data_IF_658951659575
#
_entry.id   IF_658951659575
#
_cell.length_a   1.000
_cell.length_b   1.000
_cell.length_c   1.000
_cell.angle_alpha   90.00
_cell.angle_beta   90.00
_cell.angle_gamma   90.00
#
_symmetry.space_group_name_H-M   'P 1'
#
loop_
_entity.id
_entity.type
_entity.pdbx_description
1 polymer ?
#
# COMPACT_ATOMS: atom_id res chain seq x y z
N UNK A 1 14.05 10.86 -12.90
CA UNK A 1 13.24 10.60 -13.92
C UNK A 1 13.10 10.82 -15.34
N UNK A 2 13.12 10.17 -15.96
CA UNK A 2 13.21 10.97 -17.38
C UNK A 2 12.05 11.50 -18.12
N UNK A 3 12.04 12.07 -18.67
CA UNK A 3 10.82 13.37 -19.30
C UNK A 3 9.71 12.13 -19.67
N UNK A 4 10.32 10.76 -20.45
CA UNK A 4 9.25 9.74 -21.16
C UNK A 4 8.18 8.93 -19.87
N UNK A 5 9.46 8.93 -18.47
CA UNK A 5 8.91 8.38 -17.05
C UNK A 5 7.38 8.87 -16.88
N UNK A 6 8.30 10.42 -16.74
CA UNK A 6 7.04 11.52 -16.18
C UNK A 6 5.46 11.45 -17.16
N UNK A 7 5.81 11.76 -18.55
CA UNK A 7 4.60 11.67 -19.35
C UNK A 7 3.97 10.40 -19.16
N UNK A 8 4.21 9.04 -18.85
CA UNK A 8 3.66 7.74 -18.91
C UNK A 8 2.93 7.93 -17.68
N UNK A 9 3.47 8.24 -16.58
CA UNK A 9 2.70 8.90 -15.33
C UNK A 9 1.80 9.48 -15.19
N UNK A 10 1.74 10.78 -15.71
CA UNK A 10 0.51 12.24 -15.84
C UNK A 10 -0.17 11.33 -16.90
N UNK A 11 -0.06 10.37 -18.05
CA UNK A 11 -1.43 9.78 -19.17
C UNK A 11 -1.85 9.16 -18.58
N UNK A 12 -1.63 8.68 -16.86
CA UNK A 12 -2.40 7.41 -16.14
C UNK A 12 -3.21 8.08 -14.86
N UNK A 13 -4.58 7.78 -14.97
CA UNK A 13 -5.17 8.73 -13.42
C UNK A 13 -4.38 7.77 -12.36
N UNK A 14 -3.78 6.65 -11.97
CA UNK A 14 -3.24 5.97 -11.30
C UNK A 14 -1.79 6.26 -11.20
N UNK A 15 -1.07 7.10 -12.08
CA UNK A 15 0.51 7.73 -11.58
C UNK A 15 -0.35 9.42 -11.05
N UNK A 16 -0.96 10.36 -12.06
CA UNK A 16 -1.76 11.47 -11.13
C UNK A 16 -1.67 11.35 -9.63
N UNK A 17 -2.73 10.52 -9.00
CA UNK A 17 -3.03 9.95 -7.84
C UNK A 17 -1.83 9.34 -7.03
N UNK A 18 -0.82 8.67 -7.37
CA UNK A 18 0.11 8.60 -6.46
C UNK A 18 1.51 10.09 -6.37
N UNK A 19 1.48 10.54 -7.54
CA UNK A 19 2.38 11.55 -7.28
C UNK A 19 1.36 12.79 -6.22
N UNK A 20 0.34 12.95 -6.51
CA UNK A 20 -0.50 13.71 -5.49
C UNK A 20 -0.60 13.06 -4.08
N UNK A 21 -0.47 11.87 -3.92
CA UNK A 21 0.12 11.14 -2.99
C UNK A 21 1.10 11.36 -2.02
N UNK A 22 2.53 10.92 -3.23
CA UNK A 22 3.40 11.71 -2.42
C UNK A 22 3.61 12.74 -1.39
N UNK A 23 3.45 13.69 -2.76
CA UNK A 23 3.58 15.25 -2.42
C UNK A 23 2.31 15.68 -1.17
N UNK A 24 1.42 15.22 -0.77
CA UNK A 24 0.47 15.29 0.27
C UNK A 24 1.01 14.81 1.54
N UNK A 25 1.49 13.54 1.31
CA UNK A 25 2.47 12.84 2.83
C UNK A 25 3.84 13.23 2.89
N UNK A 26 4.33 13.77 1.69
CA UNK A 26 5.46 14.56 1.97
C UNK A 26 4.96 16.10 3.05
N UNK A 27 4.41 16.98 2.33
CA UNK A 27 3.64 18.11 3.32
C UNK A 27 3.33 17.66 4.18
N UNK A 28 2.76 16.19 4.76
CA UNK A 28 2.35 16.06 6.36
C UNK A 28 3.91 15.88 7.41
N UNK A 29 4.81 15.28 6.48
CA UNK A 29 6.00 15.74 7.52
C UNK A 29 6.78 16.45 7.59
N UNK A 30 6.56 17.39 6.44
CA UNK A 30 6.89 18.75 6.64
C UNK A 30 6.36 19.88 7.77
N UNK A 31 4.84 20.07 7.53
CA UNK A 31 4.13 20.87 8.57
C UNK A 31 4.42 20.27 10.12
N UNK A 32 4.37 18.94 10.48
CA UNK A 32 4.70 18.62 11.78
C UNK A 32 6.00 17.82 11.87
N UNK A 33 7.17 18.43 11.17
CA UNK A 33 8.70 18.58 11.67
C UNK A 33 9.01 20.12 11.84
N UNK A 34 8.43 21.12 11.22
CA UNK A 34 8.25 22.70 11.21
C UNK A 34 7.52 22.93 12.87
N UNK A 35 6.57 22.18 13.18
CA UNK A 35 5.65 22.82 13.85
C UNK A 35 6.51 22.34 15.20
N UNK A 36 7.06 20.58 15.67
CA UNK A 36 8.02 20.25 16.28
C UNK A 36 9.18 21.42 17.14
N UNK A 37 9.83 22.15 16.09
CA UNK A 37 10.76 23.07 16.41
C UNK A 37 10.23 24.86 16.44
N UNK A 38 9.17 24.73 16.46
CA UNK A 38 8.39 25.96 16.59
C UNK A 38 9.22 26.83 15.16
N UNK A 39 9.01 26.18 13.96
CA UNK A 39 10.15 27.27 13.03
C UNK A 39 8.74 27.30 12.17
N UNK A 40 8.24 28.70 11.75
CA UNK A 40 7.83 29.33 10.36
C UNK A 40 6.35 28.83 10.81
N UNK A 41 5.73 28.88 11.91
CA UNK A 41 4.18 28.94 11.03
C UNK A 41 3.49 29.00 10.01
N UNK A 42 3.62 29.61 9.92
CA UNK A 42 3.31 30.52 8.39
C UNK A 42 3.61 29.46 7.49
N UNK A 43 5.09 28.96 7.47
CA UNK A 43 5.29 27.25 6.11
C UNK A 43 4.67 26.72 6.66
N UNK A 44 4.40 26.23 8.05
CA UNK A 44 3.48 25.06 8.34
C UNK A 44 2.46 24.80 8.12
N UNK A 45 1.43 26.00 8.09
CA UNK A 45 0.06 25.75 7.62
C UNK A 45 -0.04 26.05 6.11
N UNK A 46 1.03 26.89 5.16
CA UNK A 46 1.19 26.02 3.68
C UNK A 46 1.09 25.41 3.46
N UNK A 47 1.82 24.40 4.47
CA UNK A 47 2.31 22.50 3.87
C UNK A 47 0.96 22.00 4.58
N UNK A 48 0.20 22.53 5.88
CA UNK A 48 -1.29 21.47 6.04
C UNK A 48 -2.45 21.63 4.65
N UNK A 49 -2.20 23.29 4.04
CA UNK A 49 -3.47 23.56 3.35
C UNK A 49 -2.84 22.69 1.86
N UNK A 50 -1.52 22.16 1.24
CA UNK A 50 -1.22 21.75 0.46
C UNK A 50 -1.89 20.38 0.73
N UNK A 51 -1.65 19.47 1.86
CA UNK A 51 -1.96 18.38 1.99
C UNK A 51 -3.52 18.28 2.24
N UNK A 52 -4.34 19.29 2.95
CA UNK A 52 -6.30 19.78 2.50
C UNK A 52 -5.97 19.22 1.58
N UNK A 53 -5.82 19.79 0.10
CA UNK A 53 -6.28 19.96 -1.08
C UNK A 53 -5.55 18.72 -1.91
N UNK A 54 -4.34 18.68 -1.47
CA UNK A 54 -4.17 17.21 -2.60
C UNK A 54 -4.98 15.79 -2.07
N UNK A 55 -4.99 15.66 -1.02
CA UNK A 55 -6.32 15.00 -0.09
C UNK A 55 -7.65 15.17 -0.45
N UNK A 56 -8.03 16.08 -1.04
CA UNK A 56 -9.51 16.04 -1.91
C UNK A 56 -8.88 15.92 -3.37
N UNK A 57 -8.45 16.06 -3.68
CA UNK A 57 -8.43 16.14 -5.44
C UNK A 57 -7.98 14.41 -5.56
N UNK A 58 -7.15 13.86 -4.76
CA UNK A 58 -6.83 12.25 -4.90
C UNK A 58 -8.46 11.79 -4.50
N UNK A 59 -9.52 12.11 -3.49
CA UNK A 59 -10.64 11.32 -3.60
C UNK A 59 -11.57 11.52 -5.08
N UNK A 60 -11.19 12.69 -5.45
CA UNK A 60 -12.17 12.76 -6.89
C UNK A 60 -11.12 12.28 -7.74
N UNK A 61 -10.10 12.60 -8.16
CA UNK A 61 -9.49 11.18 -9.13
C UNK A 61 -9.78 9.54 -8.84
N UNK A 62 -10.10 9.83 -7.82
CA UNK A 62 -10.73 7.84 -7.22
C UNK A 62 -12.47 7.94 -7.27
N UNK A 63 -13.26 8.53 -8.28
CA UNK A 63 -14.69 8.57 -8.05
C UNK A 63 -14.77 8.39 -9.04
N UNK A 64 -15.73 6.93 -9.02
CA UNK A 64 -16.80 5.73 -9.43
C UNK A 64 -15.26 4.38 -9.25
N UNK A 65 -14.34 4.68 -8.52
CA UNK A 65 -13.78 3.33 -8.40
C UNK A 65 -13.88 2.40 -7.85
N UNK A 66 -15.01 2.73 -6.60
CA UNK A 66 -15.49 1.48 -6.01
C UNK A 66 -16.15 0.25 -6.89
N UNK A 67 -16.75 0.89 -8.05
CA UNK A 67 -17.34 -0.23 -8.76
C UNK A 67 -16.45 -0.83 -9.30
N UNK A 68 -15.66 -0.31 -10.30
CA UNK A 68 -14.42 -0.86 -10.96
C UNK A 68 -13.68 -2.18 -10.11
N UNK A 69 -13.33 -2.00 -8.88
CA UNK A 69 -12.69 -2.52 -8.03
C UNK A 69 -13.38 -3.49 -7.67
N UNK A 70 -14.77 -3.44 -7.35
CA UNK A 70 -15.76 -4.46 -6.99
C UNK A 70 -15.74 -5.60 -7.92
N UNK A 71 -16.09 -5.23 -9.29
CA UNK A 71 -16.33 -5.76 -10.65
C UNK A 71 -14.87 -6.46 -10.21
N UNK A 72 -14.09 -5.83 -10.71
CA UNK A 72 -12.51 -6.95 -10.61
C UNK A 72 -12.06 -7.78 -9.29
N UNK A 73 -13.47 -7.67 -8.20
CA UNK A 73 -13.08 -8.91 -7.26
C UNK A 73 -13.79 -10.66 -8.04
N UNK A 74 -15.00 -10.02 -9.23
CA UNK A 74 -15.08 -10.99 -9.47
C UNK A 74 -14.16 -11.94 -10.47
N UNK A 75 -13.23 -11.57 -11.13
CA UNK A 75 -12.09 -12.44 -11.42
C UNK A 75 -11.25 -12.93 -10.73
N UNK A 76 -11.00 -12.69 -9.03
CA UNK A 76 -10.29 -13.59 -8.29
C UNK A 76 -11.27 -14.66 -7.34
N UNK A 77 -12.16 -15.07 -7.86
CA UNK A 77 -13.38 -15.84 -7.35
C UNK A 77 -12.66 -17.44 -8.21
N UNK A 78 -11.97 -17.05 -9.26
CA UNK A 78 -11.84 -18.64 -10.04
C UNK A 78 -10.36 -19.08 -10.03
N UNK A 79 -9.92 -18.03 -9.02
CA UNK A 79 -8.22 -18.50 -9.10
C UNK A 79 -7.70 -19.94 -8.54
N UNK A 80 -6.76 -20.46 -8.87
CA UNK A 80 -6.49 -22.31 -8.88
C UNK A 80 -6.02 -21.99 -7.07
N UNK A 81 -5.42 -21.60 -6.75
CA UNK A 81 -4.60 -21.72 -5.57
C UNK A 81 -5.61 -21.32 -4.58
N UNK A 82 -6.16 -21.41 -3.34
CA UNK A 82 -7.15 -21.34 -2.46
C UNK A 82 -6.30 -19.81 -1.75
N UNK A 83 -5.64 -19.76 -1.25
CA UNK A 83 -5.04 -18.40 -0.74
C UNK A 83 -5.23 -17.34 -1.02
N UNK A 84 -4.27 -17.71 -2.79
CA UNK A 84 -4.37 -15.93 -3.38
C UNK A 84 -5.75 -15.51 -3.61
N UNK A 85 -6.99 -16.72 -3.89
CA UNK A 85 -8.55 -17.07 -4.22
C UNK A 85 -9.03 -15.98 -3.24
N UNK A 86 -8.83 -16.18 -1.70
CA UNK A 86 -9.12 -15.90 -0.49
C UNK A 86 -8.84 -14.45 -0.16
N UNK A 87 -7.79 -14.02 0.13
CA UNK A 87 -6.91 -12.77 0.00
C UNK A 87 -7.40 -12.02 -0.78
N UNK A 88 -6.70 -12.17 -2.36
CA UNK A 88 -7.06 -11.16 -3.36
C UNK A 88 -8.81 -10.79 -3.52
N UNK A 89 -9.80 -11.75 -3.03
CA UNK A 89 -10.86 -11.37 -3.38
C UNK A 89 -11.45 -10.18 -2.22
N UNK A 90 -11.10 -10.89 -0.81
CA UNK A 90 -11.68 -10.44 0.16
C UNK A 90 -10.51 -8.96 0.15
N UNK A 91 -9.58 -8.90 -0.14
CA UNK A 91 -8.95 -7.45 -0.39
C UNK A 91 -9.74 -6.76 -1.90
N UNK A 92 -9.96 -7.23 -2.48
CA UNK A 92 -11.12 -6.04 -3.73
C UNK A 92 -11.89 -5.72 -3.44
N UNK A 93 -12.85 -6.62 -2.22
CA UNK A 93 -14.10 -6.19 -1.80
C UNK A 93 -13.88 -5.33 -0.62
N UNK A 94 -12.55 -5.77 0.32
CA UNK A 94 -12.69 -4.07 1.54
C UNK A 94 -12.41 -2.90 0.85
N UNK A 95 -11.31 -2.92 -0.56
CA UNK A 95 -11.09 -1.90 -0.98
C UNK A 95 -12.33 -1.17 -1.98
N UNK A 96 -13.08 -1.92 -2.55
CA UNK A 96 -14.13 -1.11 -2.96
C UNK A 96 -15.40 -0.62 -1.78
N UNK A 97 -15.35 -1.19 -0.97
CA UNK A 97 -15.56 -0.77 0.25
C UNK A 97 -15.50 0.50 0.86
N UNK A 98 -14.00 0.78 1.42
CA UNK A 98 -13.19 1.83 1.29
C UNK A 98 -13.54 2.66 0.23
N UNK A 99 -13.16 2.14 -1.03
CA UNK A 99 -13.63 3.81 -1.73
C UNK A 99 -14.93 4.51 -1.91
N UNK A 100 -15.99 3.70 -1.06
CA UNK A 100 -17.40 3.65 -0.82
C UNK A 100 -17.16 4.75 -0.10
N UNK A 101 -16.69 4.69 1.09
CA UNK A 101 -16.11 5.52 2.00
C UNK A 101 -15.74 6.82 1.99
N UNK A 102 -14.96 6.84 0.54
CA UNK A 102 -14.23 7.69 0.43
C UNK A 102 -15.35 9.01 -0.70
N UNK A 103 -15.93 7.87 -0.68
CA UNK A 103 -17.15 9.26 -1.77
C UNK A 103 -17.99 10.35 -0.88
N UNK A 104 -17.96 9.38 0.42
CA UNK A 104 -19.31 10.42 1.10
C UNK A 104 -18.24 11.12 2.09
N UNK A 105 -16.92 10.83 2.61
CA UNK A 105 -15.58 11.73 2.65
C UNK A 105 -15.56 12.88 2.18
N UNK A 106 -15.09 12.75 1.07
CA UNK A 106 -15.23 13.87 -0.16
C UNK A 106 -16.76 14.33 -0.52
N UNK A 107 -17.65 13.75 -0.41
CA UNK A 107 -18.96 15.05 -0.65
C UNK A 107 -19.54 15.53 0.98
N UNK A 108 -18.98 14.91 2.06
CA UNK A 108 -19.16 15.57 3.02
C UNK A 108 -18.01 17.37 2.83
N UNK A 109 -16.70 17.00 2.62
CA UNK A 109 -15.51 17.95 2.28
C UNK A 109 -16.57 19.32 1.30
N UNK A 110 -17.57 18.69 0.62
CA UNK A 110 -18.12 19.86 -0.33
C UNK A 110 -19.16 20.97 0.45
N UNK A 111 -19.67 20.09 1.75
CA UNK A 111 -20.41 21.32 2.36
C UNK A 111 -22.30 21.04 1.57
N UNK A 112 -22.38 20.41 0.37
CA UNK A 112 -23.34 20.07 -0.06
C UNK A 112 -24.64 19.43 0.75
N UNK A 113 -24.14 18.58 1.36
CA UNK A 113 -24.81 17.48 2.74
C UNK A 113 -24.84 17.72 3.92
N UNK A 114 -25.50 18.39 4.49
CA UNK A 114 -25.05 18.58 6.03
C UNK A 114 -25.09 17.21 6.93
N UNK A 115 -25.85 16.49 6.01
CA UNK A 115 -26.03 15.52 7.20
C UNK A 115 -24.80 13.88 7.58
N UNK A 116 -24.06 13.83 6.88
CA UNK A 116 -23.46 13.14 6.83
C UNK A 116 -21.94 13.28 8.04
N UNK A 117 -22.00 11.86 8.86
CA UNK A 117 -21.19 12.28 9.83
C UNK A 117 -20.01 11.96 9.37
N UNK A 118 -18.95 12.40 9.09
CA UNK A 118 -17.58 12.73 8.80
C UNK A 118 -17.06 11.44 9.52
N UNK A 119 -16.91 11.17 10.94
CA UNK A 119 -16.45 10.57 12.22
C UNK A 119 -16.69 9.13 11.89
N UNK A 120 -17.51 8.69 11.30
CA UNK A 120 -18.59 7.11 11.07
C UNK A 120 -17.88 7.16 9.85
N UNK A 121 -18.07 7.71 8.51
CA UNK A 121 -17.45 7.32 7.65
C UNK A 121 -16.22 7.34 7.52
N UNK A 122 -15.54 8.25 8.22
CA UNK A 122 -14.04 7.87 8.42
C UNK A 122 -13.41 6.79 9.30
N UNK A 123 -14.03 6.06 10.00
CA UNK A 123 -14.32 5.11 10.86
C UNK A 123 -14.19 4.07 9.93
N UNK A 124 -15.66 3.97 9.04
CA UNK A 124 -16.24 2.81 7.97
C UNK A 124 -14.65 2.56 6.95
N UNK A 125 -14.07 3.77 6.26
CA UNK A 125 -13.23 3.90 5.15
C UNK A 125 -11.89 3.40 5.95
N UNK A 126 -11.22 3.80 6.74
CA UNK A 126 -10.15 3.16 7.46
C UNK A 126 -10.38 1.64 7.85
N UNK A 127 -11.96 1.09 8.48
CA UNK A 127 -11.74 -0.17 9.00
C UNK A 127 -11.64 -1.19 7.38
N UNK A 128 -12.14 -0.95 6.67
CA UNK A 128 -12.03 -1.36 5.16
C UNK A 128 -11.02 -1.62 4.77
N UNK A 129 -10.13 -0.32 4.30
CA UNK A 129 -8.73 -0.16 3.92
C UNK A 129 -7.54 -0.78 4.98
N UNK A 130 -7.65 -1.27 6.31
CA UNK A 130 -7.07 -1.73 7.16
C UNK A 130 -7.27 -3.24 6.71
N UNK A 131 -8.37 -3.89 6.39
CA UNK A 131 -8.73 -5.53 5.97
C UNK A 131 -8.49 -5.65 4.88
N UNK A 132 -8.00 -4.86 3.61
CA UNK A 132 -7.70 -4.72 2.17
C UNK A 132 -5.84 -5.38 2.47
N UNK A 133 -5.47 -4.01 3.32
CA UNK A 133 -3.67 -4.25 3.47
C UNK A 133 -3.64 -5.36 4.31
N UNK A 134 -4.33 -6.19 5.32
CA UNK A 134 -4.20 -7.39 5.79
C UNK A 134 -4.54 -8.46 5.08
N UNK A 135 -5.31 -8.46 3.96
CA UNK A 135 -5.17 -9.71 3.10
C UNK A 135 -4.34 -9.69 2.26
N UNK A 136 -3.76 -8.22 1.43
CA UNK A 136 -2.82 -8.01 0.51
C UNK A 136 -1.58 -8.50 1.34
N UNK A 137 -1.01 -7.96 2.52
CA UNK A 137 0.03 -8.69 3.26
C UNK A 137 0.14 -10.42 3.56
N UNK A 138 -1.17 -10.99 4.20
CA UNK A 138 -1.47 -11.94 4.11
C UNK A 138 -0.72 -12.85 2.41
N UNK A 139 -1.02 -12.42 1.24
CA UNK A 139 -0.73 -12.62 0.53
C UNK A 139 0.24 -13.16 0.00
N UNK A 140 1.06 -11.55 0.11
CA UNK A 140 2.54 -11.33 0.03
C UNK A 140 3.37 -12.27 0.75
N UNK A 141 2.96 -12.62 2.33
CA UNK A 141 3.57 -13.63 2.90
C UNK A 141 3.55 -14.76 2.17
N UNK A 142 2.48 -15.09 1.81
CA UNK A 142 2.27 -16.59 1.06
C UNK A 142 3.14 -16.66 -0.55
N UNK A 143 3.11 -15.54 -1.01
CA UNK A 143 4.00 -15.50 -1.99
C UNK A 143 5.62 -15.57 -1.79
N UNK A 144 6.03 -14.89 -1.11
CA UNK A 144 7.55 -15.58 -0.57
C UNK A 144 7.28 -16.76 -0.18
N UNK A 145 6.96 -17.40 0.56
CA UNK A 145 6.77 -18.88 0.71
C UNK A 145 6.89 -19.69 -0.03
N UNK A 146 6.23 -19.55 -1.12
CA UNK A 146 5.80 -19.97 -2.51
C UNK A 146 7.07 -19.81 -3.30
N UNK A 147 7.67 -18.66 -3.38
CA UNK A 147 9.01 -18.33 -4.08
C UNK A 147 9.73 -19.57 -3.41
N UNK A 148 9.83 -18.76 -2.03
CA UNK A 148 11.44 -20.15 -1.52
C UNK A 148 11.27 -21.54 -1.53
N UNK A 149 9.90 -22.25 -1.91
CA UNK A 149 9.63 -23.40 -1.89
C UNK A 149 10.16 -24.05 -3.36
N UNK A 150 9.59 -22.79 -4.23
CA UNK A 150 10.11 -23.10 -5.85
C UNK A 150 11.95 -23.35 -6.01
N UNK A 151 12.54 -21.97 -5.11
CA UNK A 151 13.91 -21.89 -5.44
C UNK A 151 14.79 -22.87 -4.66
N UNK A 152 13.93 -23.81 -3.37
CA UNK A 152 14.62 -24.78 -2.81
C UNK A 152 14.28 -26.23 -4.00
N UNK A 153 13.31 -26.26 -4.32
CA UNK A 153 12.61 -27.33 -5.51
C UNK A 153 14.11 -27.23 -6.70
N UNK A 154 14.30 -25.86 -7.32
CA UNK A 154 15.32 -25.84 -8.23
C UNK A 154 16.79 -26.22 -7.83
N UNK A 155 16.93 -26.02 -6.54
CA UNK A 155 18.55 -25.92 -5.66
C UNK A 155 18.65 -27.27 -5.73
N UNK A 156 17.49 -28.25 -4.84
CA UNK A 156 17.86 -29.74 -5.10
C UNK A 156 17.98 -30.13 -6.57
N UNK A 157 17.10 -29.81 -7.39
CA UNK A 157 16.92 -30.40 -9.17
C UNK A 157 18.27 -29.94 -9.88
N UNK A 158 19.22 -29.47 -8.82
CA UNK A 158 20.34 -28.48 -9.88
C UNK A 158 20.41 -27.56 -10.88
N UNK A 159 19.19 -27.08 -11.31
CA UNK A 159 18.91 -25.98 -11.93
C UNK A 159 19.53 -24.85 -11.20
N UNK A 160 19.57 -24.67 -10.26
CA UNK A 160 19.68 -23.68 -8.79
C UNK A 160 20.55 -23.63 -8.21
N UNK A 161 21.86 -22.82 -8.56
CA UNK A 161 23.50 -23.13 -7.68
C UNK A 161 22.43 -22.43 -6.20
N UNK A 162 22.55 -23.35 -5.03
CA UNK A 162 22.65 -23.14 -3.31
C UNK A 162 22.40 -24.37 -3.03
N UNK A 163 23.14 -23.97 -1.74
CA UNK A 163 22.81 -24.90 -0.43
C UNK A 163 21.70 -24.21 0.08
N UNK A 164 20.30 -24.68 0.33
CA UNK A 164 19.44 -24.29 1.34
C UNK A 164 18.70 -25.44 2.02
N UNK A 165 18.92 -24.73 3.00
CA UNK A 165 18.35 -26.32 4.02
C UNK A 165 17.08 -25.88 5.22
N UNK A 166 16.80 -24.32 5.31
CA UNK A 166 16.13 -23.95 6.16
C UNK A 166 14.72 -23.37 5.19
N UNK A 167 13.19 -24.67 6.21
CA UNK A 167 11.86 -24.95 6.06
C UNK A 167 11.53 -23.07 6.45
N UNK A 168 10.39 -23.01 5.99
CA UNK A 168 9.54 -21.57 6.31
C UNK A 168 9.04 -22.19 7.77
N UNK A 169 8.85 -23.11 7.79
CA UNK A 169 7.79 -24.02 8.79
C UNK A 169 8.39 -24.28 9.90
N UNK A 170 9.75 -24.07 9.78
CA UNK A 170 10.53 -24.92 11.28
C UNK A 170 11.90 -24.27 11.79
N UNK A 171 11.08 -22.74 12.57
CA UNK A 171 11.91 -21.89 12.88
C UNK A 171 11.89 -22.11 14.26
N UNK A 172 13.23 -23.06 14.80
CA UNK A 172 13.34 -23.32 16.00
C UNK A 172 14.29 -22.80 16.89
N UNK A 173 14.77 -21.46 16.16
CA UNK A 173 15.63 -20.62 17.01
C UNK A 173 15.99 -19.31 16.19
N UNK A 174 16.72 -18.50 16.73
CA UNK A 174 16.39 -17.15 16.56
C UNK A 174 17.67 -16.96 15.15
N UNK A 175 18.19 -18.00 15.39
CA UNK A 175 19.54 -18.11 14.08
C UNK A 175 18.85 -18.52 13.27
N UNK A 176 17.72 -19.06 12.95
CA UNK A 176 17.22 -19.79 12.00
C UNK A 176 15.99 -19.12 11.36
N UNK A 177 15.66 -17.67 12.13
CA UNK A 177 14.96 -16.45 11.73
C UNK A 177 15.30 -16.26 11.08
N UNK A 178 16.73 -15.72 11.71
CA UNK A 178 17.76 -14.52 11.04
C UNK A 178 18.02 -15.03 9.63
N UNK A 179 18.61 -16.47 9.36
CA UNK A 179 18.54 -16.92 8.13
C UNK A 179 17.72 -17.04 7.10
N UNK A 180 16.03 -17.47 7.59
CA UNK A 180 15.10 -17.28 6.73
C UNK A 180 14.75 -15.70 6.35
N UNK A 181 15.02 -14.95 7.39
CA UNK A 181 15.09 -13.16 6.68
C UNK A 181 15.69 -12.73 6.06
N UNK A 182 17.29 -13.34 6.52
CA UNK A 182 17.77 -13.46 5.04
C UNK A 182 17.88 -13.64 3.65
N UNK A 183 17.41 -15.09 3.66
CA UNK A 183 16.75 -15.45 2.54
C UNK A 183 15.49 -14.76 1.65
N UNK A 184 14.68 -14.88 2.67
CA UNK A 184 13.38 -13.69 2.08
C UNK A 184 13.92 -12.45 1.86
N UNK A 185 14.70 -12.07 2.05
CA UNK A 185 15.22 -10.64 1.59
C UNK A 185 16.00 -10.50 0.45
N UNK A 186 17.09 -11.51 0.12
CA UNK A 186 17.69 -11.95 -1.14
C UNK A 186 16.64 -12.33 -2.18
N UNK A 187 15.32 -12.83 -2.17
CA UNK A 187 14.48 -13.34 -3.01
C UNK A 187 13.32 -12.60 -3.43
N UNK A 188 13.23 -11.67 -2.38
CA UNK A 188 12.59 -10.07 -2.71
C UNK A 188 13.73 -9.06 -3.55
N UNK A 189 15.02 -8.99 -3.33
CA UNK A 189 15.68 -8.34 -4.38
C UNK A 189 15.42 -9.19 -5.55
N UNK A 190 15.23 -10.58 -5.74
CA UNK A 190 15.03 -11.09 -7.35
C UNK A 190 14.08 -10.69 -7.36
N UNK A 191 12.66 -10.78 -7.07
CA UNK A 191 11.24 -9.89 -6.95
C UNK A 191 10.61 -9.51 -7.06
N UNK A 192 10.79 -7.61 -7.82
CA UNK A 192 10.84 -7.07 -7.24
C UNK A 192 9.16 -6.76 -7.28
N UNK A 193 8.32 -7.32 -8.03
CA UNK A 193 6.96 -6.94 -7.74
C UNK A 193 6.55 -7.80 -6.52
N UNK A 194 7.10 -8.44 -5.78
CA UNK A 194 6.47 -9.24 -4.39
C UNK A 194 6.64 -8.23 -3.61
N UNK A 195 8.42 -8.10 -3.66
CA UNK A 195 8.80 -7.02 -2.64
C UNK A 195 8.24 -5.47 -2.57
N UNK A 196 7.89 -4.80 -3.62
CA UNK A 196 7.24 -3.40 -4.15
C UNK A 196 6.02 -3.40 -3.56
N UNK A 197 5.08 -4.39 -3.30
CA UNK A 197 3.68 -4.72 -3.20
C UNK A 197 4.59 -4.59 -1.02
N UNK A 198 5.10 -5.53 -0.73
CA UNK A 198 5.45 -5.87 0.60
C UNK A 198 5.49 -4.81 1.54
N UNK A 199 6.43 -4.03 0.93
CA UNK A 199 7.04 -2.53 1.22
C UNK A 199 6.20 -1.65 1.00
N UNK A 200 5.60 -1.35 0.27
CA UNK A 200 4.54 -0.69 0.20
C UNK A 200 2.71 -0.77 1.26
N UNK A 201 2.61 -2.14 1.18
CA UNK A 201 1.76 -2.72 2.17
C UNK A 201 2.19 -2.45 3.91
N UNK A 202 2.99 -2.82 4.09
CA UNK A 202 3.87 -2.45 5.54
C UNK A 202 3.71 -1.18 5.77
N UNK A 203 4.43 -0.22 4.73
CA UNK A 203 4.20 1.03 4.92
C UNK A 203 2.47 1.82 5.24
N UNK A 204 1.98 1.38 4.33
CA UNK A 204 0.51 1.68 4.08
C UNK A 204 -0.07 1.17 5.87
N UNK A 205 0.56 -0.10 6.01
CA UNK A 205 -0.61 -0.72 7.55
C UNK A 205 -0.98 0.54 8.31
N UNK A 206 0.28 1.21 8.86
CA UNK A 206 -0.02 2.39 9.88
C UNK A 206 -0.99 3.03 9.73
N UNK A 207 -1.29 3.51 8.62
CA UNK A 207 -2.24 4.73 8.19
C UNK A 207 -3.33 4.61 8.94
N UNK A 208 -4.08 3.54 8.08
CA UNK A 208 -5.41 3.01 8.85
C UNK A 208 -5.56 3.02 10.54
N UNK A 209 -4.61 2.13 10.89
CA UNK A 209 -4.02 2.07 12.01
C UNK A 209 -4.41 3.36 12.90
N UNK A 210 -3.25 4.14 12.85
CA UNK A 210 -3.38 5.66 13.00
C UNK A 210 -4.77 5.86 13.15
N UNK A 211 -5.26 6.14 12.15
CA UNK A 211 -6.89 6.94 11.87
C UNK A 211 -7.80 5.98 12.71
N UNK A 212 -7.62 4.74 13.11
CA UNK A 212 -8.26 3.71 13.99
C UNK A 212 -8.13 4.22 15.64
N UNK A 213 -7.36 4.84 15.79
CA UNK A 213 -7.08 4.94 17.50
C UNK A 213 -6.32 3.48 17.87
N UNK A 214 -5.65 2.79 16.99
CA UNK A 214 -4.88 1.27 17.53
C UNK A 214 -3.32 1.94 17.80
N UNK A 215 -2.96 2.92 16.95
CA UNK A 215 -1.41 3.41 17.15
C UNK A 215 -1.37 4.95 17.11
N UNK A 216 -0.14 5.37 18.00
CA UNK A 216 -0.41 6.92 18.26
C UNK A 216 0.93 7.01 17.83
N UNK A 217 1.16 7.58 16.23
CA UNK A 217 1.84 7.92 15.88
C UNK A 217 1.90 8.99 15.00
N UNK A 218 3.10 9.58 15.45
CA UNK A 218 2.94 11.28 14.89
C UNK A 218 2.44 11.19 13.12
N UNK A 219 1.91 12.78 13.05
CA UNK A 219 1.93 13.23 11.41
C UNK A 219 3.03 12.86 10.69
N UNK A 220 4.42 13.21 11.05
CA UNK A 220 5.66 13.30 10.98
C UNK A 220 5.96 11.41 10.01
N UNK A 221 5.87 11.15 11.19
CA UNK A 221 5.93 9.22 10.78
C UNK A 221 5.17 8.52 9.67
N UNK A 222 3.53 9.05 9.60
CA UNK A 222 2.71 8.51 8.67
C UNK A 222 3.20 9.35 7.56
N UNK A 223 3.56 10.44 7.61
CA UNK A 223 4.30 11.19 6.39
C UNK A 223 5.30 10.65 5.75
N UNK A 224 6.09 10.03 6.61
CA UNK A 224 7.24 9.44 5.81
C UNK A 224 6.71 8.00 5.34
N UNK A 225 6.25 7.30 5.85
CA UNK A 225 5.38 5.88 5.42
C UNK A 225 4.70 6.45 4.60
N UNK A 226 3.44 7.18 4.10
CA UNK A 226 2.89 7.38 3.46
C UNK A 226 4.00 7.66 1.84
N UNK A 227 4.92 8.32 2.33
CA UNK A 227 5.83 8.77 1.34
C UNK A 227 6.70 7.98 0.64
N UNK A 228 7.44 6.91 1.71
CA UNK A 228 7.75 5.74 0.70
C UNK A 228 7.08 4.35 0.41
N UNK A 229 5.41 4.18 0.83
CA UNK A 229 4.63 3.38 -0.01
C UNK A 229 4.07 4.25 -0.85
N UNK A 230 4.04 5.46 -1.40
CA UNK A 230 4.02 6.48 -2.92
C UNK A 230 4.70 6.19 -3.54
N UNK A 231 6.37 6.26 -3.32
CA UNK A 231 7.57 6.02 -4.15
C UNK A 231 7.09 4.31 -4.78
N UNK A 232 7.39 3.28 -3.87
CA UNK A 232 6.93 2.42 -4.19
C UNK A 232 5.98 2.22 -5.08
N UNK A 233 4.96 2.00 -4.95
CA UNK A 233 3.87 2.70 -5.80
C UNK A 233 3.77 3.15 -7.12
N UNK A 234 4.44 4.17 -7.33
CA UNK A 234 5.29 4.97 -9.03
C UNK A 234 5.99 3.96 -9.32
N UNK A 235 7.06 3.24 -8.69
CA UNK A 235 7.73 2.83 -9.10
C UNK A 235 7.04 0.95 -9.71
N UNK A 236 6.03 1.03 -8.88
CA UNK A 236 5.00 -0.37 -9.98
C UNK A 236 4.76 0.25 -11.08
N UNK A 237 4.33 1.51 -11.62
CA UNK A 237 3.82 1.40 -12.34
C UNK A 237 4.86 2.29 -13.84
N UNK A 238 5.89 2.53 -13.29
CA UNK A 238 7.22 2.76 -14.33
C UNK A 238 7.56 1.21 -14.72
N UNK A 239 8.17 0.23 -13.97
CA UNK A 239 8.16 -0.64 -14.50
C UNK A 239 7.44 -2.04 -14.33
N UNK A 240 7.33 -2.33 -15.47
CA UNK A 240 6.32 -3.82 -15.45
C UNK A 240 6.50 -4.62 -14.35
N UNK A 241 7.83 -5.17 -14.11
CA UNK A 241 8.50 -6.24 -13.57
C UNK A 241 8.21 -6.15 -11.78
N UNK A 242 8.12 -4.50 -11.16
CA UNK A 242 7.64 -4.25 -10.06
C UNK A 242 6.06 -4.43 -9.99
N UNK A 243 5.29 -4.90 -11.17
CA UNK A 243 4.05 -4.79 -10.67
C UNK A 243 3.23 -6.41 -10.54
N UNK A 244 2.76 -6.76 -9.21
CA UNK A 244 2.43 -7.92 -9.02
C UNK A 244 1.33 -8.39 -10.42
N UNK A 245 1.20 -9.28 -10.92
CA UNK A 245 0.67 -9.78 -11.91
C UNK A 245 -0.67 -10.31 -11.09
N UNK A 246 -1.73 -10.25 -10.98
CA UNK A 246 -2.56 -11.29 -10.56
C UNK A 246 -2.27 -12.80 -11.74
N UNK A 247 -1.69 -14.10 -11.46
CA UNK A 247 -1.81 -15.13 -12.22
C UNK A 247 -3.43 -15.43 -12.65
#
# INVERSE_FOLDING_TARGET
>A
MSLDALIKLNNQTAGRDKIARLIQYTSRALWDSLESVDASPALADNFKTVEYILSTFRKLLRFGRCVDVFYSSLRTIHHPELTIRVTLTLSKLSQSLFLLGDHFMWLARTGLVKSINTKSWGKFANKYWLLSIIMNLCRDVYEIFRLMNLHKAGAKSGIIRGNITTSPLSINSRRDFNRLALYSYSLMLAHKDVAVDTVKNLCDLFIPLTGLGYTNLTPRTIGILGAISSVAGLWALLDPAAKILPA
#
